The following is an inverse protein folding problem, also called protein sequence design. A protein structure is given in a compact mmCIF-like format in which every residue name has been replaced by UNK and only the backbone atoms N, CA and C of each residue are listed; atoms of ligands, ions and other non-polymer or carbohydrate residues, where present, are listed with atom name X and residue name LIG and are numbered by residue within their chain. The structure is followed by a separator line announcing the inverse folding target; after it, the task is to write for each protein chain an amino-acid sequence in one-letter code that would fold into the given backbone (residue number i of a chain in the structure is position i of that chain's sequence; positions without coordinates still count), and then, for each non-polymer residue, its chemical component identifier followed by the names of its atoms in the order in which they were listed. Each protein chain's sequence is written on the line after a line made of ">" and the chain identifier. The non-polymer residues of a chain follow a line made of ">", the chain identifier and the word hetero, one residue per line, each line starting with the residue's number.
data_IF_106181161701
#
_entry.id   IF_106181161701
#
_cell.length_a   1.000
_cell.length_b   1.000
_cell.length_c   1.000
_cell.angle_alpha   90.00
_cell.angle_beta   90.00
_cell.angle_gamma   90.00
#
_symmetry.space_group_name_H-M   'P 1'
#
loop_
_entity.id
_entity.type
_entity.pdbx_description
1 polymer ?
#
# COMPACT_ATOMS: atom_id res chain seq x y z
N UNK A 1 13.40 -6.12 21.84
CA UNK A 1 13.44 -7.15 20.44
C UNK A 1 11.54 -7.82 21.30
N UNK A 2 10.99 -8.04 20.16
CA UNK A 2 9.65 -8.60 19.94
C UNK A 2 9.97 -9.59 20.42
N UNK A 3 8.63 -9.97 21.54
CA UNK A 3 8.06 -11.05 22.20
C UNK A 3 7.10 -11.42 21.38
N UNK A 4 6.58 -13.09 21.90
CA UNK A 4 5.58 -13.65 21.55
C UNK A 4 4.52 -12.90 21.02
N UNK A 5 3.68 -12.31 22.18
CA UNK A 5 2.97 -11.33 22.71
C UNK A 5 3.01 -10.28 21.69
N UNK A 6 3.92 -9.34 21.45
CA UNK A 6 4.03 -8.01 20.55
C UNK A 6 3.52 -9.04 19.05
N UNK A 7 4.01 -9.53 18.95
CA UNK A 7 4.18 -10.42 17.33
C UNK A 7 2.32 -10.84 17.27
N UNK A 8 1.56 -11.54 17.75
CA UNK A 8 0.14 -11.74 18.06
C UNK A 8 -0.64 -10.38 17.96
N UNK A 9 -0.25 -9.25 18.68
CA UNK A 9 -0.87 -7.94 18.50
C UNK A 9 -0.87 -7.47 17.22
N UNK A 10 0.32 -8.11 16.27
CA UNK A 10 1.09 -7.19 15.61
C UNK A 10 -0.01 -7.88 14.40
N UNK A 11 0.09 -9.22 14.21
CA UNK A 11 -0.98 -9.82 13.35
C UNK A 11 -2.41 -9.70 13.53
N UNK A 12 -2.86 -9.73 15.05
CA UNK A 12 -3.97 -9.05 14.80
C UNK A 12 -4.90 -7.90 14.51
N UNK A 13 -3.69 -6.45 14.69
CA UNK A 13 -3.91 -5.56 13.54
C UNK A 13 -3.78 -5.71 11.93
N UNK A 14 -2.82 -6.70 11.45
CA UNK A 14 -2.63 -7.01 10.13
C UNK A 14 -4.11 -7.58 10.03
N UNK A 15 -4.76 -7.94 10.79
CA UNK A 15 -6.13 -8.35 9.86
C UNK A 15 -6.86 -7.49 9.28
N UNK A 16 -6.93 -6.17 10.15
CA UNK A 16 -7.91 -5.08 10.24
C UNK A 16 -7.61 -4.39 8.37
N UNK A 17 -6.62 -4.69 7.84
CA UNK A 17 -6.02 -4.07 6.80
C UNK A 17 -6.18 -5.44 5.60
N UNK A 18 -5.73 -6.72 6.11
CA UNK A 18 -6.26 -7.36 5.22
C UNK A 18 -7.66 -7.87 4.92
N UNK A 19 -8.56 -7.28 5.40
CA UNK A 19 -10.16 -6.98 5.07
C UNK A 19 -10.04 -6.27 3.82
N UNK A 20 -9.55 -5.40 3.76
CA UNK A 20 -9.20 -4.72 1.89
C UNK A 20 -8.68 -5.73 0.86
N UNK A 21 -8.06 -6.78 1.52
CA UNK A 21 -7.53 -7.67 0.02
C UNK A 21 -8.43 -8.57 -1.01
N UNK A 22 -9.59 -8.35 -0.66
CA UNK A 22 -10.85 -9.05 -1.35
C UNK A 22 -10.84 -7.74 -2.38
N UNK A 23 -11.21 -6.80 -1.64
CA UNK A 23 -11.59 -5.10 -2.31
C UNK A 23 -10.64 -5.11 -3.19
N UNK A 24 -9.51 -5.01 -3.05
CA UNK A 24 -8.02 -4.57 -4.08
C UNK A 24 -8.18 -5.53 -5.15
N UNK A 25 -8.27 -6.98 -4.76
CA UNK A 25 -8.04 -8.05 -5.52
C UNK A 25 -9.08 -7.43 -6.96
N UNK A 26 -10.74 -7.87 -6.42
CA UNK A 26 -11.71 -7.35 -7.24
C UNK A 26 -11.50 -6.17 -8.24
N UNK A 27 -10.42 -5.10 -7.51
CA UNK A 27 -10.85 -3.99 -8.41
C UNK A 27 -9.70 -3.96 -9.27
N UNK A 28 -8.74 -4.73 -8.95
CA UNK A 28 -6.99 -5.08 -9.55
C UNK A 28 -7.70 -5.60 -10.84
N UNK A 29 -8.25 -6.51 -11.01
CA UNK A 29 -8.85 -7.57 -12.05
C UNK A 29 -9.23 -6.80 -12.89
N UNK A 30 -10.01 -5.46 -12.54
CA UNK A 30 -11.17 -4.75 -13.41
C UNK A 30 -10.55 -3.81 -13.89
N UNK A 31 -9.16 -3.40 -13.55
CA UNK A 31 -8.16 -2.09 -13.80
C UNK A 31 -7.63 -2.18 -14.93
N UNK A 32 -6.66 -3.49 -14.40
CA UNK A 32 -5.61 -3.61 -15.66
C UNK A 32 -6.06 -3.71 -16.88
N UNK A 33 -7.55 -4.48 -16.99
CA UNK A 33 -7.75 -4.36 -18.62
C UNK A 33 -8.00 -3.32 -19.54
N UNK A 34 -8.83 -2.03 -18.13
CA UNK A 34 -9.42 -1.14 -18.43
C UNK A 34 -7.97 -0.28 -18.70
N UNK A 35 -7.08 -0.14 -17.78
CA UNK A 35 -5.95 0.33 -18.60
C UNK A 35 -5.22 0.20 -19.49
N UNK A 36 -5.08 -1.35 -19.81
CA UNK A 36 -4.28 -1.67 -20.98
C UNK A 36 -5.27 -0.80 -22.46
N UNK A 37 -6.29 -1.28 -22.12
CA UNK A 37 -7.56 -0.52 -23.51
C UNK A 37 -7.18 0.53 -23.46
N UNK A 38 -7.50 1.48 -22.80
CA UNK A 38 -7.51 2.90 -22.46
C UNK A 38 -6.23 3.32 -23.24
N UNK A 39 -4.87 2.72 -22.96
CA UNK A 39 -3.54 2.87 -23.64
C UNK A 39 -3.89 2.39 -25.50
N UNK A 40 -4.41 1.35 -25.64
CA UNK A 40 -4.72 1.11 -26.59
C UNK A 40 -5.61 2.05 -27.86
N UNK A 41 -6.15 3.13 -27.14
CA UNK A 41 -7.30 3.41 -28.10
C UNK A 41 -6.71 5.26 -27.83
N UNK A 42 -6.16 5.26 -26.60
CA UNK A 42 -5.94 6.99 -26.12
C UNK A 42 -4.71 6.86 -26.17
N UNK A 43 -3.80 6.38 -26.31
CA UNK A 43 -2.53 6.44 -25.56
C UNK A 43 -2.33 6.79 -24.54
N UNK A 44 -1.23 7.72 -24.57
CA UNK A 44 -0.72 8.32 -23.07
C UNK A 44 -1.49 9.00 -22.58
N UNK A 45 -2.44 9.67 -22.82
CA UNK A 45 -3.63 10.61 -22.99
C UNK A 45 -5.28 10.12 -21.80
N UNK A 46 -4.61 8.53 -22.52
CA UNK A 46 -6.15 7.88 -21.94
C UNK A 46 -6.03 7.37 -20.97
N UNK A 47 -4.36 6.75 -20.94
CA UNK A 47 -3.57 6.10 -19.90
C UNK A 47 -3.24 7.02 -18.39
N UNK A 48 -3.24 8.36 -18.43
CA UNK A 48 -2.93 9.68 -17.18
C UNK A 48 -4.03 9.62 -16.55
N UNK A 49 -5.15 9.54 -17.85
CA UNK A 49 -6.63 10.00 -16.95
C UNK A 49 -7.48 8.79 -16.40
N UNK A 50 -7.04 7.33 -16.91
CA UNK A 50 -7.49 6.38 -16.05
C UNK A 50 -6.87 5.98 -14.70
N UNK A 51 -5.55 6.27 -14.95
CA UNK A 51 -4.40 6.07 -13.87
C UNK A 51 -4.56 7.68 -12.52
N UNK A 52 -5.49 8.35 -12.87
CA UNK A 52 -5.45 9.59 -12.40
C UNK A 52 -7.22 8.89 -11.49
N UNK A 53 -8.20 8.74 -12.62
CA UNK A 53 -9.16 8.09 -12.03
C UNK A 53 -9.17 6.82 -10.90
N UNK A 54 -8.29 5.92 -11.17
CA UNK A 54 -8.07 4.74 -10.19
C UNK A 54 -7.75 5.30 -8.97
N UNK A 55 -6.41 6.43 -8.82
CA UNK A 55 -6.12 6.91 -7.55
C UNK A 55 -6.84 7.56 -6.98
N UNK A 56 -7.97 8.16 -7.63
CA UNK A 56 -8.95 9.03 -6.76
C UNK A 56 -9.84 8.11 -6.41
N UNK A 57 -10.49 7.23 -7.02
CA UNK A 57 -11.51 6.42 -6.58
C UNK A 57 -11.25 5.46 -5.34
N UNK A 58 -10.17 5.04 -5.61
CA UNK A 58 -9.28 3.75 -4.63
C UNK A 58 -8.90 4.31 -3.67
N UNK A 59 -8.18 5.29 -3.38
CA UNK A 59 -7.60 6.38 -2.66
C UNK A 59 -8.16 6.91 -1.64
N UNK A 60 -9.50 7.62 -2.25
CA UNK A 60 -10.53 8.01 -1.93
C UNK A 60 -11.91 6.95 -0.73
N UNK A 61 -11.76 5.81 -1.06
CA UNK A 61 -12.54 4.43 -0.39
C UNK A 61 -11.23 4.36 0.63
N UNK A 62 -10.04 4.19 0.20
CA UNK A 62 -9.21 3.14 1.21
C UNK A 62 -8.53 4.67 2.46
N UNK A 63 -8.63 5.94 1.87
CA UNK A 63 -8.49 6.96 2.53
C UNK A 63 -9.67 7.20 4.04
N UNK A 64 -11.07 6.85 3.60
CA UNK A 64 -11.72 6.81 4.37
C UNK A 64 -11.87 5.44 5.55
N UNK A 65 -11.43 4.32 4.80
CA UNK A 65 -11.40 3.36 5.39
C UNK A 65 -9.84 3.72 6.40
N UNK A 66 -8.77 3.64 6.31
CA UNK A 66 -7.85 4.29 7.18
C UNK A 66 -7.84 5.18 8.17
N UNK A 67 -8.80 6.40 7.87
CA UNK A 67 -9.25 7.27 8.66
C UNK A 67 -10.31 6.68 9.82
N UNK A 68 -11.00 5.76 9.49
CA UNK A 68 -12.32 4.94 10.57
C UNK A 68 -11.16 4.05 10.94
N UNK A 69 -10.55 3.32 10.51
CA UNK A 69 -9.69 2.16 11.58
C UNK A 69 -9.03 2.37 11.79
N UNK A 70 -8.08 3.73 12.13
CA UNK A 70 -7.23 3.92 12.77
C UNK A 70 -7.49 4.90 13.75
N UNK A 71 -9.17 5.34 13.96
CA UNK A 71 -9.92 5.68 15.16
C UNK A 71 -10.78 4.71 15.86
N UNK A 72 -11.29 3.74 14.65
CA UNK A 72 -11.99 2.57 15.57
C UNK A 72 -11.21 1.07 16.07
N UNK A 73 -10.64 1.13 14.90
CA UNK A 73 -9.67 -0.11 14.59
C UNK A 73 -9.28 -0.97 16.02
N UNK A 74 -8.63 0.21 17.18
CA UNK A 74 -7.84 -0.48 17.85
C UNK A 74 -9.25 -0.98 19.13
N UNK A 75 -10.56 -0.26 19.23
CA UNK A 75 -11.50 -0.73 20.21
C UNK A 75 -12.33 -2.20 19.36
N UNK A 76 -12.24 -2.11 18.17
CA UNK A 76 -12.71 -3.39 17.49
C UNK A 76 -12.09 -4.32 17.46
N UNK A 77 -10.66 -4.13 17.69
CA UNK A 77 -9.51 -5.50 17.60
C UNK A 77 -9.69 -6.03 19.01
N UNK A 78 -9.97 -5.13 20.14
CA UNK A 78 -9.99 -5.25 21.79
C UNK A 78 -11.40 -6.08 21.79
N UNK A 79 -12.36 -5.36 21.23
CA UNK A 79 -13.63 -6.21 21.25
C UNK A 79 -13.63 -7.43 20.78
N UNK A 80 -13.10 -7.86 19.63
CA UNK A 80 -12.95 -9.24 19.01
C UNK A 80 -12.03 -9.93 19.91
N UNK A 81 -11.39 -9.89 20.05
CA UNK A 81 -9.93 -10.28 20.85
C UNK A 81 -10.06 -10.48 22.42
N UNK A 82 -11.14 -9.43 23.12
CA UNK A 82 -10.92 -9.78 24.47
C UNK A 82 -10.77 -10.95 25.29
N UNK A 83 -10.57 -12.13 25.02
CA UNK A 83 -9.95 -13.33 25.71
C UNK A 83 -8.53 -13.12 26.33
N UNK A 84 -7.79 -11.90 25.40
CA UNK A 84 -6.70 -11.56 25.32
C UNK A 84 -6.51 -9.96 26.16
N UNK A 85 -5.21 -9.83 27.64
CA UNK A 85 -5.61 -9.37 28.20
C UNK A 85 -4.54 -8.21 27.82
N UNK A 86 -4.45 -8.01 26.27
CA UNK A 86 -3.37 -6.96 25.49
C UNK A 86 -4.40 -5.70 25.20
N UNK A 87 -3.72 -4.53 25.19
CA UNK A 87 -4.18 -2.81 25.05
C UNK A 87 -3.53 -3.43 23.29
N UNK A 88 -4.06 -2.90 22.70
CA UNK A 88 -3.75 -2.53 20.67
C UNK A 88 -3.59 -0.81 20.71
N UNK A 89 -1.98 -1.15 20.49
CA UNK A 89 -1.54 0.35 20.39
C UNK A 89 -2.08 1.23 18.72
N UNK A 90 -2.88 1.97 19.29
CA UNK A 90 -3.28 2.78 18.28
C UNK A 90 -2.34 3.28 16.63
N UNK A 91 -0.98 3.82 17.85
CA UNK A 91 0.03 3.94 16.63
C UNK A 91 0.42 2.70 15.43
N UNK A 92 0.46 1.47 15.76
CA UNK A 92 0.09 0.55 15.04
C UNK A 92 -1.00 0.49 14.03
N UNK A 93 -2.01 -0.14 14.71
CA UNK A 93 -3.26 0.14 13.83
C UNK A 93 -3.18 1.37 13.01
N UNK A 94 -2.87 2.48 13.26
CA UNK A 94 -2.71 3.71 11.71
C UNK A 94 -1.87 3.36 11.11
N UNK A 95 -0.77 3.15 11.73
CA UNK A 95 0.53 3.31 10.42
C UNK A 95 0.32 1.97 9.78
N UNK A 96 -0.21 0.99 10.20
CA UNK A 96 -0.79 -0.15 8.66
C UNK A 96 -2.16 0.00 7.88
N UNK A 97 -2.43 1.00 8.68
CA UNK A 97 -3.53 1.13 7.90
C UNK A 97 -3.54 2.73 6.51
N UNK A 98 -2.93 3.35 6.81
CA UNK A 98 -2.04 4.71 6.44
C UNK A 98 -1.24 4.03 5.46
N UNK A 99 -0.46 3.03 5.71
CA UNK A 99 0.77 1.87 4.54
C UNK A 99 0.13 1.65 3.74
N UNK A 100 -1.12 0.81 4.08
CA UNK A 100 -2.28 0.56 2.78
C UNK A 100 -2.47 1.60 1.95
N UNK A 101 -2.93 2.55 2.55
CA UNK A 101 -4.13 3.81 1.58
C UNK A 101 -2.43 4.14 0.62
N UNK A 102 -1.36 4.38 1.39
CA UNK A 102 -0.48 4.37 0.58
C UNK A 102 0.08 3.38 -0.61
N UNK A 103 0.00 2.51 -0.20
CA UNK A 103 0.22 1.73 -1.56
C UNK A 103 -0.79 1.77 -2.41
N UNK A 104 -1.82 1.67 -2.41
CA UNK A 104 -3.42 1.79 -3.00
C UNK A 104 -2.92 3.09 -4.04
N UNK A 105 -2.70 4.13 -3.50
CA UNK A 105 -2.52 5.06 -4.49
C UNK A 105 -1.34 5.44 -5.21
N UNK A 106 -0.77 4.16 -5.54
CA UNK A 106 0.89 3.66 -5.98
C UNK A 106 0.24 2.64 -7.09
N UNK A 107 -1.05 2.24 -6.72
CA UNK A 107 -1.57 0.50 -7.91
C UNK A 107 -2.07 1.56 -8.99
N UNK A 108 -2.23 2.55 -8.93
CA UNK A 108 -2.68 3.42 -10.65
C UNK A 108 -1.42 3.48 -11.27
N UNK A 109 -0.38 3.99 -11.41
CA UNK A 109 1.20 3.51 -11.93
C UNK A 109 1.65 2.63 -12.04
N UNK A 110 1.59 1.86 -11.13
CA UNK A 110 1.48 0.28 -11.69
C UNK A 110 0.59 -0.32 -12.68
N UNK A 111 -0.25 -0.20 -12.56
CA UNK A 111 -1.06 -0.72 -13.77
C UNK A 111 -0.73 -0.29 -14.97
N UNK A 112 -0.38 1.21 -15.05
CA UNK A 112 -0.17 2.40 -15.94
C UNK A 112 1.25 1.66 -16.66
N UNK A 113 2.56 1.23 -15.85
CA UNK A 113 3.53 0.58 -15.96
C UNK A 113 3.35 -0.78 -16.91
N UNK A 114 2.90 -1.62 -16.07
CA UNK A 114 1.91 -3.12 -16.77
C UNK A 114 1.11 -2.36 -18.28
N UNK A 115 0.21 -2.00 -18.50
CA UNK A 115 -0.03 -1.44 -19.64
C UNK A 115 1.32 -1.21 -20.77
N UNK A 116 1.85 -0.48 -20.41
CA UNK A 116 3.17 -0.08 -21.16
C UNK A 116 3.99 -0.99 -21.33
N UNK A 117 4.04 -2.03 -20.81
CA UNK A 117 4.78 -3.30 -21.28
C UNK A 117 6.04 -3.11 -20.11
N UNK A 118 5.97 -2.19 -19.33
CA UNK A 118 7.20 -1.56 -18.50
C UNK A 118 7.23 -2.38 -17.33
N UNK A 119 7.45 -4.01 -17.51
CA UNK A 119 7.82 -4.67 -16.25
C UNK A 119 9.28 -4.56 -15.64
N UNK A 120 10.49 -3.98 -16.82
CA UNK A 120 11.48 -3.93 -15.89
C UNK A 120 11.63 -2.73 -15.45
N UNK A 121 10.79 -1.80 -15.50
CA UNK A 121 11.07 -1.00 -14.28
C UNK A 121 9.96 -0.91 -13.02
N UNK A 122 8.93 -1.59 -13.17
CA UNK A 122 8.60 -2.04 -12.03
C UNK A 122 9.27 -2.91 -10.71
N UNK A 123 9.98 -3.99 -11.70
CA UNK A 123 10.48 -4.81 -11.06
C UNK A 123 11.71 -4.21 -10.52
N UNK A 124 12.21 -3.19 -10.64
CA UNK A 124 13.56 -2.38 -10.00
C UNK A 124 12.87 -1.63 -9.44
N UNK A 125 11.99 -1.22 -9.24
CA UNK A 125 11.53 -0.05 -8.23
C UNK A 125 10.71 -0.76 -7.18
N UNK A 126 10.31 -2.56 -7.22
CA UNK A 126 10.04 -3.30 -6.27
C UNK A 126 11.41 -3.59 -5.78
N UNK A 127 12.18 -3.92 -6.44
CA UNK A 127 13.56 -4.73 -5.72
C UNK A 127 14.42 -3.18 -4.90
N UNK A 128 14.38 -2.38 -4.84
CA UNK A 128 15.18 -0.86 -4.87
C UNK A 128 14.15 -0.46 -2.97
N UNK A 129 12.41 -0.85 -3.64
CA UNK A 129 11.85 -0.31 -2.25
C UNK A 129 11.82 -1.60 -1.21
N UNK A 130 11.78 -2.91 -1.65
CA UNK A 130 11.68 -4.11 -1.08
C UNK A 130 13.17 -3.86 0.26
N UNK A 131 14.66 -4.17 -0.77
CA UNK A 131 16.22 -3.78 0.22
C UNK A 131 15.43 -2.62 1.24
N UNK A 132 15.45 -1.66 0.91
CA UNK A 132 15.50 -0.23 1.77
C UNK A 132 14.27 -0.80 2.53
N UNK A 133 12.90 -0.89 2.87
CA UNK A 133 12.13 -1.40 3.46
C UNK A 133 12.73 -2.59 4.56
N UNK A 134 13.40 -3.99 4.09
CA UNK A 134 13.96 -4.46 5.30
C UNK A 134 15.22 -4.02 5.85
N UNK A 135 16.23 -2.85 5.25
CA UNK A 135 16.94 -2.54 6.06
C UNK A 135 16.40 -1.36 7.17
N UNK A 136 15.35 -0.61 6.57
CA UNK A 136 14.21 0.07 7.41
C UNK A 136 13.95 -0.62 8.48
N UNK A 137 13.50 -1.77 8.89
CA UNK A 137 12.68 -2.53 9.44
C UNK A 137 13.87 -3.18 10.72
N UNK A 138 14.76 -3.46 10.25
CA UNK A 138 16.18 -3.83 11.15
C UNK A 138 16.37 -2.77 12.05
N UNK A 139 16.22 -1.76 11.39
CA UNK A 139 16.82 -0.54 12.36
C UNK A 139 15.45 -0.27 13.02
N UNK A 140 14.35 0.29 12.70
CA UNK A 140 13.11 0.82 13.42
C UNK A 140 12.24 -0.81 14.62
N UNK A 141 12.37 -1.45 14.02
CA UNK A 141 12.15 -2.90 14.52
C UNK A 141 13.14 -2.90 16.11
N UNK A 142 14.41 -2.35 16.12
CA UNK A 142 15.24 -2.35 16.68
C UNK A 142 14.98 -1.65 17.88
N UNK A 143 15.09 0.06 17.38
CA UNK A 143 14.65 0.85 17.93
C UNK A 143 13.35 0.84 18.29
N UNK A 144 12.53 1.19 18.01
CA UNK A 144 10.86 1.43 18.69
C UNK A 144 10.15 -0.12 18.68
N UNK A 145 10.76 -1.08 18.41
CA UNK A 145 9.58 -2.60 18.64
C UNK A 145 8.58 -2.86 17.75
N UNK A 146 7.52 -2.61 18.07
CA UNK A 146 6.33 -3.19 17.78
C UNK A 146 5.80 -2.20 17.14
N UNK A 147 6.18 -0.83 17.34
CA UNK A 147 5.64 0.86 16.66
C UNK A 147 6.42 0.84 15.46
N UNK A 148 8.09 0.46 15.67
CA UNK A 148 9.05 0.30 14.72
C UNK A 148 8.37 -0.87 13.08
N UNK A 149 7.73 -1.81 13.87
CA UNK A 149 7.34 -2.95 12.84
C UNK A 149 6.33 -2.23 12.07
N UNK A 150 5.54 -1.42 12.46
CA UNK A 150 4.27 -0.85 12.23
C UNK A 150 4.78 0.26 10.85
N UNK A 151 5.58 1.05 11.75
CA UNK A 151 6.16 2.20 10.57
C UNK A 151 7.05 1.97 9.53
N UNK A 152 7.76 0.71 9.64
CA UNK A 152 8.94 -0.05 8.48
C UNK A 152 7.58 -0.46 7.30
N UNK A 153 6.47 -0.91 8.05
CA UNK A 153 5.42 -1.17 6.94
C UNK A 153 4.83 0.40 6.01
N UNK A 154 4.81 1.22 6.91
CA UNK A 154 4.72 2.55 6.64
C UNK A 154 5.74 2.86 5.18
N UNK A 155 6.61 3.11 5.78
CA UNK A 155 7.83 3.75 5.10
C UNK A 155 7.96 2.57 3.25
N UNK A 156 7.63 1.48 3.88
CA UNK A 156 8.03 0.23 2.63
C UNK A 156 7.41 1.26 1.04
N UNK A 157 6.16 0.52 1.62
CA UNK A 157 4.50 1.35 1.10
C UNK A 157 4.77 2.78 0.32
N UNK A 158 5.34 3.49 1.40
CA UNK A 158 5.71 4.87 0.47
C UNK A 158 6.83 5.03 -0.53
N UNK A 159 7.74 3.96 0.09
CA UNK A 159 8.88 3.59 -1.08
C UNK A 159 8.60 3.50 -2.48
N UNK A 160 8.19 2.18 -2.28
CA UNK A 160 7.38 1.29 -3.89
C UNK A 160 6.03 2.45 -4.34
N UNK A 161 5.50 3.16 -3.56
CA UNK A 161 4.37 4.03 -4.32
C UNK A 161 4.96 4.87 -4.58
N UNK A 162 6.17 5.65 -4.35
CA UNK A 162 6.66 6.64 -4.85
C UNK A 162 7.52 6.25 -6.09
N UNK A 163 7.85 5.24 -6.06
CA UNK A 163 8.46 4.56 -6.95
C UNK A 163 8.19 4.21 -8.08
N UNK A 164 6.74 4.06 -7.77
CA UNK A 164 5.87 3.50 -9.17
C UNK A 164 5.71 4.85 -9.58
N UNK A 165 5.36 6.23 -9.26
CA UNK A 165 5.01 6.94 -9.91
C UNK A 165 6.49 7.99 -9.98
N UNK A 166 7.28 7.83 -9.86
CA UNK A 166 8.84 8.27 -10.39
C UNK A 166 8.87 7.61 -11.64
N UNK A 167 8.59 5.92 -11.66
CA UNK A 167 8.98 4.98 -12.99
C UNK A 167 8.15 5.43 -14.18
N UNK A 168 6.37 5.86 -13.80
CA UNK A 168 5.49 6.10 -14.42
C UNK A 168 6.11 7.25 -15.30
N UNK A 169 6.36 8.69 -14.79
CA UNK A 169 6.46 9.35 -15.40
C UNK A 169 7.68 9.65 -16.29
N UNK A 170 9.15 8.60 -15.49
CA UNK A 170 9.97 8.29 -16.55
C UNK A 170 9.46 7.86 -18.05
N UNK A 171 8.97 6.33 -17.70
CA UNK A 171 8.14 5.90 -19.11
C UNK A 171 7.22 6.64 -19.94
N UNK A 172 6.27 7.72 -19.43
CA UNK A 172 5.58 8.53 -20.52
C UNK A 172 6.75 9.43 -20.69
N UNK A 173 7.66 10.35 -20.29
CA UNK A 173 8.52 11.16 -21.22
C UNK A 173 8.73 10.21 -21.80
N UNK A 174 9.47 9.03 -22.18
CA UNK A 174 10.07 8.26 -23.11
C UNK A 174 9.30 8.69 -24.13
N UNK A 175 8.00 8.36 -23.90
CA UNK A 175 7.34 7.77 -25.19
C UNK A 175 6.80 8.90 -25.98
N UNK A 176 6.46 10.63 -25.40
CA UNK A 176 6.88 11.85 -25.71
C UNK A 176 7.77 12.45 -26.38
N UNK A 177 9.27 12.07 -26.36
CA UNK A 177 10.32 12.73 -27.20
C UNK A 177 10.35 11.83 -27.77
#
# INVERSE_FOLDING_TARGET
>A
MLDAASVGIYSACMMCIQVMNPFLLGLNSLLVPKTAHAYAEEGVSGLKSKVRWTTFCLGGATGVFAIVASIWGPSVLEYIYRAQAFEIPTPVVAALTFGLFIEICGTGPENGLWAMERHDLNFRAEIIAAVVSVLGACYLIWAFGLVGAALSFLVGRTLTSVSHWIAFRHAIKSQTA
#
